data_IF_456579842851
#
_entry.id   IF_456579842851
#
_cell.length_a   1.000
_cell.length_b   1.000
_cell.length_c   1.000
_cell.angle_alpha   90.00
_cell.angle_beta   90.00
_cell.angle_gamma   90.00
#
_symmetry.space_group_name_H-M   'P 1'
#
loop_
_entity.id
_entity.type
_entity.pdbx_description
1 polymer ?
#
# COMPACT_ATOMS: atom_id res chain seq x y z
N UNK A 1 2.03 11.04 26.29
CA UNK A 1 1.25 11.65 25.68
C UNK A 1 -0.18 11.66 25.90
N UNK A 2 -1.01 12.90 26.55
CA UNK A 2 -2.17 12.45 27.51
C UNK A 2 -3.13 12.28 26.04
N UNK A 3 -4.42 11.53 26.44
CA UNK A 3 -5.32 11.38 26.12
C UNK A 3 -5.90 13.04 25.23
N UNK A 4 -5.86 13.72 25.40
CA UNK A 4 -6.47 15.40 25.39
C UNK A 4 -5.47 15.51 24.12
N UNK A 5 -4.15 14.95 23.89
CA UNK A 5 -2.84 15.85 23.08
C UNK A 5 -3.60 15.00 21.76
N UNK A 6 -3.85 13.73 21.84
CA UNK A 6 -4.20 12.87 20.86
C UNK A 6 -5.04 13.37 19.87
N UNK A 7 -6.53 13.79 20.75
CA UNK A 7 -7.85 14.09 20.02
C UNK A 7 -7.54 15.43 19.23
N UNK A 8 -6.75 16.06 20.13
CA UNK A 8 -6.21 17.67 19.50
C UNK A 8 -5.95 17.24 18.10
N UNK A 9 -4.89 16.49 18.04
CA UNK A 9 -4.10 16.03 16.69
C UNK A 9 -5.02 16.07 15.80
N UNK A 10 -5.95 15.00 15.98
CA UNK A 10 -6.77 14.61 15.11
C UNK A 10 -7.42 15.58 14.57
N UNK A 11 -7.78 16.82 15.28
CA UNK A 11 -9.01 17.69 14.74
C UNK A 11 -7.97 18.32 13.60
N UNK A 12 -7.11 18.83 14.20
CA UNK A 12 -6.01 19.56 13.86
C UNK A 12 -5.61 19.00 11.82
N UNK A 13 -5.68 17.43 12.25
CA UNK A 13 -5.15 16.99 11.35
C UNK A 13 -6.08 16.81 10.13
N UNK A 14 -7.53 16.65 10.58
CA UNK A 14 -9.12 16.72 9.98
C UNK A 14 -8.85 18.16 8.94
N UNK A 15 -9.16 18.87 10.18
CA UNK A 15 -8.95 20.41 9.45
C UNK A 15 -8.32 20.81 8.66
N UNK A 16 -6.69 20.65 8.55
CA UNK A 16 -5.64 20.35 7.88
C UNK A 16 -6.12 20.04 6.40
N UNK A 17 -6.56 18.91 6.35
CA UNK A 17 -6.97 17.71 4.86
C UNK A 17 -8.50 18.37 4.76
N UNK A 18 -9.21 18.95 5.41
CA UNK A 18 -10.26 19.88 4.41
C UNK A 18 -9.54 20.93 3.65
N UNK A 19 -8.78 21.77 4.58
CA UNK A 19 -8.18 23.00 3.68
C UNK A 19 -7.49 22.62 2.80
N UNK A 20 -6.43 21.60 2.64
CA UNK A 20 -5.59 21.56 1.39
C UNK A 20 -6.49 20.96 0.27
N UNK A 21 -7.48 19.77 0.17
CA UNK A 21 -8.27 20.08 -0.66
C UNK A 21 -9.45 20.79 -1.23
N UNK A 22 -9.56 22.08 -0.68
CA UNK A 22 -10.41 23.28 -0.34
C UNK A 22 -11.50 22.45 -0.47
N UNK A 23 -12.15 21.75 0.61
CA UNK A 23 -14.03 21.08 0.60
C UNK A 23 -14.06 21.32 1.91
N UNK A 24 -15.59 21.90 2.01
CA UNK A 24 -16.67 21.99 2.77
C UNK A 24 -17.08 20.85 3.26
N UNK A 25 -17.74 20.11 3.96
CA UNK A 25 -17.98 18.93 4.29
C UNK A 25 -19.33 18.97 4.93
N UNK A 26 -20.16 18.12 4.58
CA UNK A 26 -21.21 17.35 5.52
C UNK A 26 -20.59 16.56 6.39
N UNK A 27 -20.66 16.61 7.46
CA UNK A 27 -20.10 15.17 8.55
C UNK A 27 -20.86 14.16 8.88
N UNK A 28 -20.85 13.14 8.31
CA UNK A 28 -21.31 12.12 9.54
C UNK A 28 -20.23 11.10 10.16
N UNK A 29 -21.14 10.66 10.83
CA UNK A 29 -20.30 9.86 12.22
C UNK A 29 -21.19 8.73 12.05
N UNK A 30 -20.30 7.30 13.20
CA UNK A 30 -20.93 6.28 13.74
C UNK A 30 -21.69 6.90 14.75
N UNK A 31 -22.72 6.32 15.28
CA UNK A 31 -23.68 7.19 16.62
C UNK A 31 -23.57 6.17 17.17
N UNK A 32 -22.96 4.62 17.48
CA UNK A 32 -22.27 3.82 18.29
C UNK A 32 -21.07 4.22 19.38
N UNK A 33 -20.51 4.86 18.39
CA UNK A 33 -19.24 5.56 19.08
C UNK A 33 -19.12 7.43 19.63
N UNK A 34 -19.00 7.08 20.49
CA UNK A 34 -19.25 8.22 21.41
C UNK A 34 -17.52 9.27 20.74
N UNK A 35 -16.91 8.70 20.35
CA UNK A 35 -15.62 9.36 19.90
C UNK A 35 -15.88 9.57 18.71
N UNK A 36 -16.55 9.29 17.72
CA UNK A 36 -16.47 9.77 16.37
C UNK A 36 -18.24 11.21 16.78
N UNK A 37 -18.69 10.99 17.79
CA UNK A 37 -19.51 11.78 18.02
C UNK A 37 -18.79 13.19 18.47
N UNK A 38 -17.91 13.28 19.23
CA UNK A 38 -16.91 14.08 19.89
C UNK A 38 -16.07 14.98 19.27
N UNK A 39 -15.39 14.02 17.87
CA UNK A 39 -14.57 14.55 16.80
C UNK A 39 -14.87 15.53 15.97
N UNK A 40 -16.79 14.56 15.61
CA UNK A 40 -17.37 15.79 14.60
C UNK A 40 -17.78 17.14 15.13
N UNK A 41 -18.34 16.58 16.33
CA UNK A 41 -19.09 18.18 17.09
C UNK A 41 -17.95 18.75 17.22
N UNK A 42 -16.64 18.41 17.56
CA UNK A 42 -15.84 19.48 17.76
C UNK A 42 -15.16 20.17 16.24
N UNK A 43 -14.90 18.92 14.95
CA UNK A 43 -14.75 19.47 13.83
C UNK A 43 -15.73 20.51 13.40
N UNK A 44 -16.78 20.50 13.81
CA UNK A 44 -17.57 21.34 12.86
C UNK A 44 -18.03 22.42 13.90
N UNK A 45 -17.86 22.69 14.93
CA UNK A 45 -17.76 23.83 16.01
C UNK A 45 -16.08 24.85 15.23
N UNK A 46 -15.04 24.29 15.00
CA UNK A 46 -13.86 24.71 14.31
C UNK A 46 -13.94 25.31 13.12
N UNK A 47 -14.49 24.51 12.47
CA UNK A 47 -15.08 24.75 11.07
C UNK A 47 -16.09 25.96 10.44
N UNK A 48 -17.31 26.34 11.88
CA UNK A 48 -17.93 27.42 12.06
C UNK A 48 -16.83 28.98 12.48
N UNK A 49 -16.01 28.53 13.45
CA UNK A 49 -15.27 29.51 14.07
C UNK A 49 -13.98 29.83 13.07
N UNK A 50 -13.95 28.81 11.96
CA UNK A 50 -13.15 29.55 10.91
C UNK A 50 -13.76 29.55 9.40
N UNK A 51 -14.74 29.96 9.52
CA UNK A 51 -16.15 30.01 8.12
C UNK A 51 -14.95 30.60 6.89
N UNK A 52 -14.32 31.78 7.19
CA UNK A 52 -13.69 32.57 6.02
C UNK A 52 -12.90 31.84 5.58
N UNK A 53 -11.96 30.45 5.97
CA UNK A 53 -11.24 29.53 5.47
C UNK A 53 -11.48 28.81 4.59
N UNK A 54 -12.81 28.99 4.90
CA UNK A 54 -13.95 27.88 4.23
C UNK A 54 -14.40 28.21 3.02
N UNK A 55 -14.30 29.45 2.17
CA UNK A 55 -14.89 30.14 1.41
C UNK A 55 -14.39 29.94 0.40
N UNK A 56 -14.35 28.48 0.15
CA UNK A 56 -13.93 27.73 -1.61
C UNK A 56 -15.45 27.79 -2.86
N UNK A 57 -14.52 28.38 -4.17
CA UNK A 57 -15.97 28.57 -4.82
C UNK A 57 -16.08 27.36 -5.42
N UNK A 58 -17.74 27.64 -5.39
CA UNK A 58 -18.51 26.20 -5.26
C UNK A 58 -18.27 25.00 -6.05
N UNK A 59 -17.99 23.44 -5.53
CA UNK A 59 -18.49 22.51 -6.46
C UNK A 59 -19.90 22.37 -6.08
N UNK A 60 -21.22 22.05 -6.76
CA UNK A 60 -21.94 21.85 -6.82
C UNK A 60 -23.10 20.71 -5.80
N UNK A 61 -21.91 20.11 -5.30
CA UNK A 61 -22.47 18.94 -4.15
C UNK A 61 -21.10 19.22 -3.19
N UNK A 62 -22.10 19.14 -1.90
CA UNK A 62 -21.04 19.40 -0.27
C UNK A 62 -20.74 17.73 -0.50
N UNK A 63 -19.05 17.49 -0.33
CA UNK A 63 -18.43 16.36 0.09
C UNK A 63 -19.12 15.54 1.16
N UNK A 64 -18.75 14.39 1.58
CA UNK A 64 -19.20 13.99 2.93
C UNK A 64 -17.97 13.35 3.81
N UNK A 65 -18.19 13.52 4.92
CA UNK A 65 -16.86 13.26 5.86
C UNK A 65 -17.51 12.11 6.45
N UNK A 66 -17.06 11.05 6.39
CA UNK A 66 -17.94 10.25 6.81
C UNK A 66 -16.51 9.56 8.20
N UNK A 67 -17.13 9.55 9.53
CA UNK A 67 -16.49 9.28 10.59
C UNK A 67 -16.84 7.74 11.41
N UNK A 68 -15.95 6.58 11.14
CA UNK A 68 -16.04 5.66 11.68
C UNK A 68 -15.10 4.92 12.83
N UNK A 69 -15.69 4.30 13.71
CA UNK A 69 -14.45 4.00 15.02
C UNK A 69 -14.19 2.32 14.43
N UNK A 70 -12.97 2.00 14.62
CA UNK A 70 -12.56 0.61 14.06
C UNK A 70 -13.06 -0.59 14.64
N UNK A 71 -13.66 0.02 15.94
CA UNK A 71 -14.09 -1.44 16.98
C UNK A 71 -15.85 -1.64 16.15
N UNK A 72 -16.08 -1.28 15.32
CA UNK A 72 -17.33 -1.99 14.56
C UNK A 72 -16.93 -2.91 13.61
N UNK A 73 -15.16 -2.96 12.96
CA UNK A 73 -15.28 -4.31 11.97
C UNK A 73 -13.00 -4.19 12.54
N UNK A 74 -13.18 -5.39 13.72
CA UNK A 74 -12.22 -5.74 14.12
C UNK A 74 -11.68 -6.78 13.12
N UNK A 75 -12.39 -7.06 12.46
CA UNK A 75 -12.02 -8.71 11.70
C UNK A 75 -11.04 -8.08 10.51
N UNK A 76 -11.57 -7.35 9.36
CA UNK A 76 -10.48 -6.89 8.79
C UNK A 76 -9.25 -6.47 8.92
N UNK A 77 -8.51 -5.96 9.50
CA UNK A 77 -7.15 -5.65 10.13
C UNK A 77 -6.24 -7.23 10.51
N UNK A 78 -7.46 -7.80 10.71
CA UNK A 78 -6.65 -9.26 11.63
C UNK A 78 -6.47 -10.06 10.49
N UNK A 79 -6.90 -10.37 9.27
CA UNK A 79 -7.00 -10.90 8.09
C UNK A 79 -5.92 -11.40 7.22
N UNK A 80 -4.82 -11.96 6.59
CA UNK A 80 -4.04 -12.01 5.48
C UNK A 80 -4.27 -11.56 4.22
N UNK A 81 -3.93 -10.71 3.88
CA UNK A 81 -3.73 -9.54 2.37
C UNK A 81 -3.44 -10.61 1.76
N UNK A 82 -3.92 -10.88 0.70
CA UNK A 82 -3.48 -11.21 -0.41
C UNK A 82 -3.03 -10.30 -1.45
N UNK A 83 -3.49 -8.60 -1.71
CA UNK A 83 -2.90 -7.57 -2.79
C UNK A 83 -1.75 -7.26 -2.30
N UNK A 84 -1.09 -7.04 -3.78
CA UNK A 84 0.47 -6.62 -3.43
C UNK A 84 0.95 -5.37 -2.39
N UNK A 85 0.50 -4.37 -2.31
CA UNK A 85 0.97 -3.48 -1.21
C UNK A 85 0.39 -3.73 0.08
N UNK A 86 -1.23 -4.74 0.28
CA UNK A 86 -1.40 -5.36 1.48
C UNK A 86 -0.10 -6.11 2.26
N UNK A 87 0.08 -7.06 1.15
CA UNK A 87 1.29 -7.62 1.55
C UNK A 87 2.15 -7.62 1.94
N UNK A 88 2.73 -6.69 1.24
CA UNK A 88 3.68 -6.01 1.03
C UNK A 88 4.34 -5.20 2.86
N UNK A 89 3.28 -4.57 3.06
CA UNK A 89 2.76 -3.79 4.07
C UNK A 89 2.75 -4.86 5.48
N UNK A 90 2.16 -6.08 5.11
CA UNK A 90 2.15 -6.76 6.43
C UNK A 90 3.51 -7.58 6.63
N UNK A 91 3.90 -8.12 5.52
CA UNK A 91 4.58 -9.47 5.57
C UNK A 91 5.95 -9.10 6.03
N UNK A 92 6.30 -8.10 5.09
CA UNK A 92 8.13 -7.14 4.79
C UNK A 92 7.50 -5.76 5.59
N UNK A 93 6.84 -5.13 6.31
CA UNK A 93 6.58 -3.91 6.84
C UNK A 93 6.88 -2.52 5.77
N UNK A 94 5.99 -2.10 5.52
CA UNK A 94 6.02 -0.96 4.33
C UNK A 94 5.82 0.45 6.00
N UNK A 95 7.18 1.12 5.41
CA UNK A 95 7.28 2.11 6.56
C UNK A 95 7.47 3.40 5.89
N UNK A 96 6.52 4.26 5.86
CA UNK A 96 6.95 5.62 4.86
C UNK A 96 7.00 5.35 3.25
N UNK A 97 6.48 4.17 2.71
CA UNK A 97 7.10 3.74 1.26
C UNK A 97 8.07 2.99 1.33
N UNK A 98 8.58 2.59 2.55
CA UNK A 98 9.96 1.97 2.20
C UNK A 98 10.02 0.85 3.02
N UNK A 99 10.50 -0.58 2.15
CA UNK A 99 10.98 -1.67 2.77
C UNK A 99 12.08 -2.23 3.40
N UNK A 100 12.49 -2.47 4.43
CA UNK A 100 13.96 -2.65 4.34
C UNK A 100 13.73 -4.02 4.29
N UNK A 101 15.00 -4.90 3.68
CA UNK A 101 14.72 -6.16 3.07
C UNK A 101 15.81 -6.59 4.01
N UNK A 102 16.50 -7.13 5.28
CA UNK A 102 17.17 -7.59 5.75
C UNK A 102 17.76 -8.73 5.41
N UNK A 103 18.56 -9.14 4.61
CA UNK A 103 18.94 -10.49 4.15
C UNK A 103 19.36 -11.62 5.32
N UNK A 104 17.97 -12.18 5.16
CA UNK A 104 17.93 -13.37 6.73
C UNK A 104 18.56 -14.91 5.28
N UNK A 105 19.12 -15.54 6.02
CA UNK A 105 20.15 -16.83 5.36
C UNK A 105 21.15 -16.78 4.24
N UNK A 106 22.08 -16.11 4.32
CA UNK A 106 23.05 -17.40 3.99
C UNK A 106 24.34 -17.51 3.61
N UNK A 107 24.73 -16.25 2.68
CA UNK A 107 25.33 -15.76 1.63
C UNK A 107 26.19 -14.55 1.59
N UNK A 108 27.04 -13.96 2.28
CA UNK A 108 28.04 -13.04 1.46
C UNK A 108 27.24 -11.59 2.18
N UNK A 109 27.68 -11.24 3.17
CA UNK A 109 28.15 -9.82 3.49
C UNK A 109 26.93 -8.60 3.48
N UNK A 110 25.76 -8.55 4.71
CA UNK A 110 25.82 -7.18 4.92
C UNK A 110 25.04 -6.11 4.53
N UNK A 111 24.67 -6.24 3.11
CA UNK A 111 24.20 -4.86 2.46
C UNK A 111 22.16 -5.28 3.05
N UNK A 112 22.16 -4.42 3.40
CA UNK A 112 20.70 -4.07 3.81
C UNK A 112 20.63 -2.95 2.65
N UNK A 113 18.94 -3.75 1.80
CA UNK A 113 18.55 -3.30 0.44
C UNK A 113 17.43 -2.88 1.11
N UNK A 114 17.50 -0.99 1.30
CA UNK A 114 16.03 -0.41 0.87
C UNK A 114 15.68 -0.46 -0.34
N UNK A 115 14.18 -0.81 -0.53
CA UNK A 115 13.03 -0.58 -1.26
C UNK A 115 12.43 0.20 -1.05
N UNK A 116 12.56 1.55 -1.84
CA UNK A 116 11.27 2.60 -1.77
C UNK A 116 10.08 2.08 -3.15
N UNK A 117 8.76 2.09 -2.66
CA UNK A 117 7.69 1.64 -3.15
C UNK A 117 6.61 2.99 -3.31
N UNK A 118 6.29 4.02 -4.58
CA UNK A 118 6.02 5.26 -4.83
C UNK A 118 4.92 5.04 -6.45
N UNK A 119 3.96 4.83 -5.98
CA UNK A 119 3.34 4.76 -7.17
C UNK A 119 3.21 5.94 -8.02
N UNK A 120 4.09 7.25 -7.91
CA UNK A 120 4.16 8.36 -8.59
C UNK A 120 5.38 8.14 -9.75
N UNK A 121 6.11 7.34 -9.44
CA UNK A 121 7.48 7.20 -9.87
C UNK A 121 7.48 5.67 -10.55
N UNK A 122 6.83 4.95 -9.97
CA UNK A 122 6.92 3.51 -10.71
C UNK A 122 5.91 3.18 -11.36
N UNK A 123 5.95 2.62 -12.25
CA UNK A 123 4.62 2.65 -13.49
C UNK A 123 4.06 1.30 -13.00
N UNK A 124 5.16 0.10 -13.07
CA UNK A 124 4.80 -1.28 -12.56
C UNK A 124 4.25 -1.39 -11.19
N UNK A 125 4.16 -0.60 -10.24
CA UNK A 125 3.67 -0.33 -8.69
C UNK A 125 2.65 0.14 -9.11
N UNK A 126 2.24 1.20 -9.62
CA UNK A 126 0.89 1.69 -9.37
C UNK A 126 0.12 0.86 -10.26
N UNK A 127 0.37 0.29 -11.07
CA UNK A 127 -0.60 -0.55 -12.00
C UNK A 127 -0.95 -2.17 -11.04
N UNK A 128 0.13 -2.67 -9.99
CA UNK A 128 -0.22 -3.65 -9.89
C UNK A 128 -0.34 -3.84 -8.39
N UNK A 129 -0.39 -2.65 -7.20
CA UNK A 129 -0.41 -2.58 -6.29
C UNK A 129 -1.88 -3.04 -5.73
N UNK A 130 -2.90 -3.00 -6.30
CA UNK A 130 -3.91 -3.90 -5.69
C UNK A 130 -4.71 -5.31 -6.40
N UNK A 131 -3.67 -5.70 -7.44
CA UNK A 131 -3.81 -7.25 -8.13
C UNK A 131 -3.39 -8.25 -6.79
N UNK A 132 -3.97 -9.00 -7.25
CA UNK A 132 -3.97 -10.26 -6.14
C UNK A 132 -2.67 -11.07 -6.46
N UNK A 133 -1.86 -12.00 -5.61
CA UNK A 133 -0.65 -12.38 -5.33
C UNK A 133 -0.03 -13.22 -6.63
N UNK A 134 -1.19 -13.68 -7.51
CA UNK A 134 -1.59 -14.84 -8.22
C UNK A 134 -1.10 -13.74 -9.60
N UNK A 135 -1.37 -12.82 -9.79
CA UNK A 135 -1.31 -11.93 -11.02
C UNK A 135 -0.92 -10.57 -11.42
N UNK A 136 0.43 -10.79 -9.80
CA UNK A 136 1.24 -10.39 -9.24
C UNK A 136 2.55 -10.95 -9.84
N UNK A 137 2.49 -12.55 -9.70
CA UNK A 137 3.42 -13.60 -10.15
C UNK A 137 3.96 -13.19 -11.64
N UNK A 138 2.57 -13.09 -12.45
CA UNK A 138 2.16 -13.81 -13.93
C UNK A 138 2.86 -12.44 -14.20
N UNK A 139 2.61 -10.91 -13.82
CA UNK A 139 2.99 -9.84 -14.05
C UNK A 139 4.57 -9.40 -14.26
N UNK A 140 5.06 -10.00 -12.80
CA UNK A 140 6.79 -9.87 -12.61
C UNK A 140 7.49 -10.85 -13.67
N UNK A 141 6.98 -11.74 -14.32
CA UNK A 141 6.90 -12.84 -14.99
C UNK A 141 7.15 -12.00 -16.51
N UNK A 142 6.05 -11.58 -16.65
CA UNK A 142 6.06 -10.81 -18.16
C UNK A 142 6.85 -9.39 -17.49
N UNK A 143 7.54 -8.95 -16.71
CA UNK A 143 8.16 -7.84 -16.73
C UNK A 143 9.82 -8.62 -17.29
N UNK A 144 10.33 -9.42 -16.49
CA UNK A 144 11.52 -10.09 -16.65
C UNK A 144 11.56 -10.77 -18.03
N UNK A 145 10.27 -11.03 -18.79
CA UNK A 145 10.52 -11.97 -20.20
C UNK A 145 10.76 -10.15 -20.82
N UNK A 146 10.27 -9.22 -20.72
CA UNK A 146 10.20 -8.03 -21.78
C UNK A 146 11.68 -7.59 -21.43
N UNK A 147 11.96 -7.27 -20.31
CA UNK A 147 13.19 -7.26 -19.99
C UNK A 147 14.92 -8.07 -20.75
N UNK A 148 14.53 -9.22 -20.70
CA UNK A 148 15.02 -10.15 -21.50
C UNK A 148 15.50 -9.37 -22.74
N UNK A 149 14.31 -9.19 -23.88
CA UNK A 149 14.24 -9.22 -24.84
C UNK A 149 15.02 -8.21 -25.24
N UNK A 150 14.26 -6.70 -24.60
CA UNK A 150 15.24 -5.34 -24.49
C UNK A 150 17.04 -5.81 -24.69
N UNK A 151 17.27 -6.56 -23.33
CA UNK A 151 18.56 -6.57 -23.20
C UNK A 151 19.56 -7.53 -24.20
N UNK A 152 18.82 -7.82 -25.10
CA UNK A 152 19.16 -9.27 -25.84
C UNK A 152 19.46 -8.08 -27.41
N UNK A 153 18.70 -7.08 -27.02
CA UNK A 153 18.29 -6.38 -28.35
C UNK A 153 19.93 -5.06 -28.52
N UNK A 154 20.07 -5.08 -27.15
CA UNK A 154 21.62 -3.92 -26.54
C UNK A 154 22.35 -4.68 -26.85
N UNK A 155 22.17 -5.94 -26.59
CA UNK A 155 23.94 -6.44 -26.51
C UNK A 155 24.76 -7.00 -28.06
N UNK A 156 23.91 -6.58 -29.07
CA UNK A 156 24.16 -6.32 -30.33
C UNK A 156 24.73 -4.82 -31.19
N UNK A 157 25.82 -4.78 -30.45
CA UNK A 157 26.29 -3.43 -30.89
C UNK A 157 27.18 -3.53 -32.01
N UNK A 158 26.75 -3.92 -33.16
CA UNK A 158 27.74 -4.44 -34.10
C UNK A 158 28.14 -2.63 -34.94
N UNK A 159 27.86 -1.65 -34.93
CA UNK A 159 27.93 -0.36 -35.58
C UNK A 159 28.47 1.16 -34.46
N UNK A 160 29.03 1.84 -34.82
CA UNK A 160 29.14 3.27 -34.30
C UNK A 160 27.58 3.35 -34.31
N UNK A 161 26.93 3.80 -35.21
CA UNK A 161 25.07 4.18 -34.61
C UNK A 161 24.63 3.57 -33.23
N UNK A 162 24.93 2.10 -33.35
CA UNK A 162 24.20 1.47 -32.11
C UNK A 162 24.76 1.59 -30.75
N UNK A 163 26.03 2.06 -30.77
CA UNK A 163 26.83 2.63 -29.90
C UNK A 163 26.61 3.98 -29.11
N UNK A 164 26.03 4.86 -30.55
CA UNK A 164 25.37 5.76 -29.64
C UNK A 164 23.91 6.01 -29.36
N UNK A 165 23.39 5.43 -30.21
CA UNK A 165 21.70 4.52 -29.41
C UNK A 165 21.90 4.27 -28.18
N UNK A 166 23.34 3.14 -27.77
CA UNK A 166 22.77 2.59 -26.77
C UNK A 166 23.67 3.35 -25.61
N UNK A 167 24.26 4.76 -25.42
CA UNK A 167 24.48 5.31 -24.91
C UNK A 167 23.21 6.35 -24.34
N UNK A 168 22.47 6.99 -25.51
CA UNK A 168 21.18 7.28 -25.31
C UNK A 168 19.83 6.82 -24.47
N UNK A 169 20.25 5.66 -24.49
CA UNK A 169 19.27 4.65 -23.89
C UNK A 169 19.61 4.11 -22.42
N UNK A 170 20.83 4.19 -22.48
CA UNK A 170 21.51 3.51 -21.11
C UNK A 170 20.45 3.86 -19.91
N UNK A 171 20.10 5.26 -19.50
CA UNK A 171 19.49 5.50 -18.78
C UNK A 171 18.42 4.99 -18.22
N UNK A 172 17.69 5.05 -19.61
CA UNK A 172 16.13 3.99 -18.97
C UNK A 172 16.39 2.76 -19.18
N UNK A 173 17.60 2.35 -19.54
CA UNK A 173 17.80 0.61 -19.42
C UNK A 173 18.01 0.32 -17.80
N UNK A 174 19.07 1.19 -17.28
CA UNK A 174 19.18 1.30 -15.76
C UNK A 174 18.02 1.70 -14.96
N UNK A 175 17.16 2.08 -15.54
CA UNK A 175 16.18 2.60 -14.44
C UNK A 175 15.12 1.05 -14.63
N UNK A 176 14.62 0.41 -16.15
CA UNK A 176 13.92 -0.66 -16.05
C UNK A 176 14.73 -1.97 -15.17
N UNK A 177 16.00 -1.87 -15.11
CA UNK A 177 16.90 -3.03 -14.77
C UNK A 177 16.85 -2.98 -13.21
N UNK A 178 16.36 -1.48 -12.82
CA UNK A 178 16.75 -1.35 -11.30
C UNK A 178 15.08 -1.95 -10.73
N UNK A 179 13.73 -1.38 -12.07
CA UNK A 179 12.55 -1.93 -11.16
C UNK A 179 12.30 -3.33 -11.39
N UNK A 180 13.17 -4.10 -12.38
CA UNK A 180 12.93 -5.80 -12.33
C UNK A 180 13.77 -6.42 -11.60
N UNK A 181 14.59 -5.93 -11.32
CA UNK A 181 15.77 -6.82 -10.03
C UNK A 181 14.52 -6.33 -8.17
N UNK A 182 13.99 -4.97 -8.09
CA UNK A 182 13.21 -4.51 -7.32
C UNK A 182 12.05 -5.36 -7.05
N UNK A 183 10.86 -5.73 -7.78
CA UNK A 183 10.04 -6.13 -7.82
C UNK A 183 10.23 -8.20 -8.10
N UNK A 184 11.39 -8.36 -8.44
CA UNK A 184 11.75 -9.96 -8.07
C UNK A 184 12.02 -10.10 -6.89
N UNK A 185 12.95 -9.46 -6.67
CA UNK A 185 13.62 -9.37 -5.08
C UNK A 185 12.01 -9.75 -3.85
N UNK A 186 11.66 -8.38 -4.34
CA UNK A 186 9.83 -8.34 -3.15
C UNK A 186 8.84 -9.64 -3.55
N UNK A 187 8.85 -9.95 -4.61
CA UNK A 187 7.90 -11.37 -4.77
C UNK A 187 8.63 -12.46 -3.92
N UNK A 188 9.64 -12.42 -4.61
CA UNK A 188 11.02 -13.66 -3.66
C UNK A 188 10.47 -13.74 -2.15
N UNK A 189 10.64 -12.36 -1.66
CA UNK A 189 10.84 -12.42 -0.23
C UNK A 189 9.29 -12.61 0.54
N UNK A 190 8.31 -12.34 -0.54
CA UNK A 190 7.22 -12.25 -0.32
C UNK A 190 6.84 -13.93 0.04
N UNK A 191 7.00 -14.92 -1.61
CA UNK A 191 6.90 -16.15 -1.58
C UNK A 191 7.44 -17.08 -0.78
N UNK A 192 9.27 -16.66 0.06
CA UNK A 192 9.34 -17.20 0.89
C UNK A 192 9.24 -17.39 2.48
N UNK A 193 8.16 -16.07 3.02
CA UNK A 193 7.22 -15.87 3.97
C UNK A 193 6.17 -16.93 3.71
N UNK A 194 5.73 -16.54 2.49
CA UNK A 194 4.54 -17.36 2.60
C UNK A 194 4.45 -18.97 3.00
N UNK A 195 5.32 -19.38 2.03
CA UNK A 195 6.03 -20.69 1.95
C UNK A 195 6.33 -21.04 3.96
N UNK A 196 7.14 -20.30 4.07
CA UNK A 196 7.85 -20.43 5.42
C UNK A 196 6.96 -20.74 6.59
N UNK A 197 5.10 -20.24 6.53
CA UNK A 197 4.39 -19.43 7.09
C UNK A 197 3.30 -20.60 7.23
N UNK A 198 3.31 -20.96 5.87
CA UNK A 198 1.87 -21.66 5.61
C UNK A 198 0.73 -20.44 4.84
N UNK A 199 0.86 -19.93 4.96
CA UNK A 199 0.18 -18.26 5.17
C UNK A 199 -1.27 -18.58 4.06
N UNK A 200 -0.85 -19.59 2.87
CA UNK A 200 -2.55 -20.14 2.44
C UNK A 200 -3.17 -21.05 3.13
N UNK A 201 -2.99 -21.66 3.73
CA UNK A 201 -3.16 -22.63 4.47
C UNK A 201 -4.35 -22.18 5.62
N UNK A 202 -3.69 -21.20 6.28
CA UNK A 202 -3.79 -19.88 7.48
C UNK A 202 -4.55 -19.52 7.03
N UNK A 203 -4.51 -19.00 5.42
CA UNK A 203 -5.72 -17.31 5.07
C UNK A 203 -7.02 -18.45 5.01
N UNK A 204 -6.72 -19.65 4.46
CA UNK A 204 -8.30 -20.28 4.18
C UNK A 204 -9.22 -20.29 5.13
N UNK A 205 -8.84 -21.26 6.14
CA UNK A 205 -9.07 -20.68 7.45
C UNK A 205 -9.37 -20.15 8.04
N UNK A 206 -8.83 -18.98 8.13
CA UNK A 206 -9.02 -17.50 8.48
C UNK A 206 -10.60 -16.53 7.83
N UNK A 207 -10.60 -16.83 6.45
CA UNK A 207 -11.61 -16.90 5.04
C UNK A 207 -13.11 -17.68 5.96
N UNK A 208 -12.45 -19.14 6.15
CA UNK A 208 -13.32 -19.85 6.76
C UNK A 208 -14.45 -19.40 7.95
N UNK A 209 -13.90 -18.73 9.05
CA UNK A 209 -14.18 -18.43 10.12
C UNK A 209 -15.07 -17.05 10.24
N UNK A 210 -14.57 -16.03 8.90
CA UNK A 210 -14.86 -14.85 8.49
C UNK A 210 -16.06 -14.86 8.44
N UNK A 211 -16.28 -15.33 7.32
CA UNK A 211 -17.41 -15.76 6.22
C UNK A 211 -18.55 -16.69 6.58
N UNK A 212 -18.22 -18.04 7.14
CA UNK A 212 -18.78 -19.14 7.51
C UNK A 212 -19.40 -19.32 9.47
N UNK A 213 -20.60 -19.56 9.04
CA UNK A 213 -20.53 -19.75 10.37
C UNK A 213 -21.05 -21.64 10.76
N UNK A 214 -19.61 -22.12 10.82
CA UNK A 214 -19.48 -23.29 10.92
C UNK A 214 -18.38 -23.85 12.16
N UNK A 215 -19.30 -23.86 13.42
CA UNK A 215 -18.60 -23.82 14.60
C UNK A 215 -17.52 -24.69 14.74
N UNK A 216 -18.24 -26.04 14.16
CA UNK A 216 -18.32 -27.56 14.78
C UNK A 216 -16.88 -28.15 13.49
N UNK A 217 -17.20 -27.39 12.63
CA UNK A 217 -16.47 -27.79 11.21
C UNK A 217 -14.54 -27.11 11.99
N UNK A 218 -14.57 -25.83 11.92
CA UNK A 218 -13.68 -25.33 12.19
C UNK A 218 -12.60 -25.72 13.30
N UNK A 219 -13.76 -26.06 14.72
CA UNK A 219 -12.83 -26.61 15.68
C UNK A 219 -12.01 -28.21 15.58
N UNK A 220 -12.67 -28.93 14.77
CA UNK A 220 -11.98 -30.03 14.23
C UNK A 220 -10.59 -29.95 13.32
N UNK A 221 -10.80 -28.88 13.05
CA UNK A 221 -9.16 -28.65 11.84
C UNK A 221 -8.30 -28.28 12.50
N UNK A 222 -8.38 -27.30 14.04
CA UNK A 222 -7.46 -26.88 14.76
C UNK A 222 -6.88 -28.18 16.01
#
# INVERSE_FOLDING_TARGET
MSQSSQFERVIDGLFAVLLALKKQPVIRFDESSPLCRNIAERLSVRIDQERNLFNFQGSSQAPLLLLLDRKEDPVTPLLNQWTYEAMTHELLTLKNNRVVLTESTGVGTGDVREVVLDQRIDDFYRRNMFLNFGELGDNVKHLVDSFQVQHRSTDRLDTIDDMMKFVENYPEFKKTSHNVSKHVTLLSELSKVVDRNRLLDVSELEQDIACRESAVEHKAQV
#
